data_IF_316213589285
#
_entry.id   IF_316213589285
#
_cell.length_a   1.000
_cell.length_b   1.000
_cell.length_c   1.000
_cell.angle_alpha   90.00
_cell.angle_beta   90.00
_cell.angle_gamma   90.00
#
_symmetry.space_group_name_H-M   'P 1'
#
loop_
_entity.id
_entity.type
_entity.pdbx_description
1 polymer ?
#
# COMPACT_ATOMS: atom_id res chain seq x y z
N UNK A 1 -4.91 4.54 16.45
CA UNK A 1 -5.89 5.30 15.51
C UNK A 1 -5.68 5.44 13.97
N UNK A 2 -7.00 5.12 12.99
CA UNK A 2 -7.13 4.59 11.78
C UNK A 2 -8.00 5.86 11.58
N UNK A 3 -8.00 6.09 9.71
CA UNK A 3 -8.22 7.03 8.84
C UNK A 3 -9.48 7.23 9.22
N UNK A 4 -10.52 5.89 9.60
CA UNK A 4 -11.96 5.71 9.67
C UNK A 4 -12.59 5.48 10.73
N UNK A 5 -11.98 5.94 11.81
CA UNK A 5 -12.16 5.95 13.41
C UNK A 5 -13.13 7.72 13.35
N UNK A 6 -14.28 7.35 14.26
CA UNK A 6 -14.87 8.43 14.63
C UNK A 6 -14.18 9.48 15.31
N UNK A 7 -13.63 9.52 16.10
CA UNK A 7 -12.24 10.13 16.68
C UNK A 7 -11.29 10.82 15.64
N UNK A 8 -10.95 10.06 14.69
CA UNK A 8 -10.08 10.46 13.09
C UNK A 8 -10.90 12.12 12.76
N UNK A 9 -11.68 11.15 12.49
CA UNK A 9 -12.67 11.91 11.15
C UNK A 9 -13.59 13.13 11.99
N UNK A 10 -13.71 13.50 13.29
CA UNK A 10 -14.68 14.22 13.76
C UNK A 10 -14.12 15.26 14.60
N UNK A 11 -12.52 14.91 15.54
CA UNK A 11 -11.92 15.35 16.29
C UNK A 11 -10.12 15.24 15.56
N UNK A 12 -9.83 14.25 15.78
CA UNK A 12 -8.04 14.80 14.84
C UNK A 12 -8.43 15.79 13.80
N UNK A 13 -8.70 14.91 13.05
CA UNK A 13 -8.55 15.59 11.08
C UNK A 13 -9.02 16.84 11.34
N UNK A 14 -10.45 17.72 11.84
CA UNK A 14 -10.80 18.32 11.80
C UNK A 14 -9.86 20.00 12.62
N UNK A 15 -9.25 19.33 14.02
CA UNK A 15 -8.34 19.65 15.11
C UNK A 15 -7.15 20.25 14.34
N UNK A 16 -6.58 19.48 13.98
CA UNK A 16 -5.02 19.23 12.99
C UNK A 16 -5.29 20.29 11.72
N UNK A 17 -6.02 19.96 10.97
CA UNK A 17 -6.28 21.32 9.91
C UNK A 17 -7.02 22.88 10.20
N UNK A 18 -7.62 22.92 11.26
CA UNK A 18 -7.95 24.21 11.62
C UNK A 18 -7.05 24.92 12.11
N UNK A 19 -6.10 24.22 12.98
CA UNK A 19 -5.07 24.67 13.63
C UNK A 19 -3.50 24.94 12.66
N UNK A 20 -3.62 24.13 12.19
CA UNK A 20 -2.25 24.78 11.09
C UNK A 20 -2.76 25.26 10.20
N UNK A 21 -4.21 25.88 9.44
CA UNK A 21 -4.46 26.67 8.52
C UNK A 21 -4.46 28.04 9.40
N UNK A 22 -4.29 28.22 10.69
CA UNK A 22 -4.72 29.22 11.35
C UNK A 22 -3.15 30.06 11.16
N UNK A 23 -2.04 28.58 11.26
CA UNK A 23 -0.46 29.78 11.17
C UNK A 23 0.27 29.82 9.74
N UNK A 24 0.39 31.29 9.78
CA UNK A 24 1.09 31.22 8.54
C UNK A 24 2.62 30.84 8.72
N UNK A 25 3.27 30.70 9.44
CA UNK A 25 4.52 30.56 8.91
C UNK A 25 4.97 28.92 9.29
N UNK A 26 5.87 28.42 8.00
CA UNK A 26 6.06 26.93 7.43
C UNK A 26 6.36 26.51 8.70
N UNK A 27 7.74 27.09 9.29
CA UNK A 27 8.29 26.37 10.80
C UNK A 27 7.44 26.05 11.41
N UNK A 28 6.57 27.09 11.88
CA UNK A 28 5.25 26.53 13.32
C UNK A 28 4.70 25.25 12.78
N UNK A 29 4.19 25.63 11.64
CA UNK A 29 3.56 24.26 11.52
C UNK A 29 3.89 22.89 11.37
N UNK A 30 5.20 23.14 10.73
CA UNK A 30 5.82 21.69 10.75
C UNK A 30 6.05 20.98 11.53
N UNK A 31 6.31 22.28 13.08
CA UNK A 31 6.42 22.04 14.53
C UNK A 31 5.24 21.30 15.11
N UNK A 32 3.53 21.97 14.75
CA UNK A 32 2.32 21.24 14.71
C UNK A 32 2.50 20.28 14.11
N UNK A 33 2.71 20.20 13.39
CA UNK A 33 2.14 18.40 12.14
C UNK A 33 3.03 17.20 12.80
N UNK A 34 4.20 17.51 13.09
CA UNK A 34 5.22 16.83 14.25
C UNK A 34 4.75 16.37 15.24
N UNK A 35 4.23 17.02 16.06
CA UNK A 35 3.38 16.79 17.49
C UNK A 35 1.62 16.22 17.12
N UNK A 36 1.03 16.45 16.31
CA UNK A 36 -0.30 15.69 15.97
C UNK A 36 0.82 14.44 15.32
N UNK A 37 1.89 14.23 14.43
CA UNK A 37 2.21 12.70 13.84
C UNK A 37 2.54 12.11 15.19
N UNK A 38 3.33 12.34 16.25
CA UNK A 38 3.51 12.06 17.00
C UNK A 38 2.16 11.54 18.09
N UNK A 39 1.45 11.84 18.08
CA UNK A 39 0.40 11.83 18.59
C UNK A 39 -0.77 11.15 18.22
N UNK A 40 -0.61 10.68 17.00
CA UNK A 40 -1.10 9.81 16.26
C UNK A 40 -0.82 8.27 16.03
N UNK A 41 1.00 8.57 16.52
CA UNK A 41 1.33 7.24 16.08
C UNK A 41 1.27 6.53 17.35
N UNK A 42 1.67 7.76 18.67
CA UNK A 42 1.04 6.83 20.19
C UNK A 42 -0.27 6.33 20.65
N UNK A 43 -1.37 6.58 19.74
CA UNK A 43 -2.93 6.29 19.61
C UNK A 43 -2.47 5.23 19.70
N UNK A 44 -2.06 4.65 19.02
CA UNK A 44 -2.10 2.55 18.95
C UNK A 44 -1.25 1.90 20.21
N UNK A 45 -0.06 2.77 19.94
CA UNK A 45 1.00 1.86 21.48
C UNK A 45 2.33 2.63 21.94
N UNK A 46 1.97 4.07 22.85
CA UNK A 46 2.90 5.12 23.67
C UNK A 46 4.08 4.12 23.19
N UNK A 47 4.56 3.60 23.11
CA UNK A 47 6.19 2.77 23.95
C UNK A 47 6.50 2.40 22.57
N UNK A 48 5.74 2.09 21.04
CA UNK A 48 6.21 2.39 19.90
C UNK A 48 6.98 3.87 19.54
N UNK A 49 6.38 4.78 19.66
CA UNK A 49 7.15 6.55 19.88
C UNK A 49 8.15 6.19 20.07
N UNK A 50 8.71 5.93 21.62
CA UNK A 50 10.37 5.49 21.62
C UNK A 50 11.23 4.95 20.24
N UNK A 51 10.32 3.96 20.24
CA UNK A 51 11.42 3.08 18.68
C UNK A 51 11.37 3.95 17.81
N UNK A 52 10.31 4.87 17.34
CA UNK A 52 10.50 5.66 16.19
C UNK A 52 11.12 7.17 16.71
N UNK A 53 10.88 7.00 17.60
CA UNK A 53 12.35 8.69 17.96
C UNK A 53 13.84 8.03 17.72
N UNK A 54 14.32 6.98 18.50
CA UNK A 54 15.19 6.43 18.42
C UNK A 54 15.78 5.96 16.88
N UNK A 55 15.17 5.83 16.18
CA UNK A 55 15.08 5.04 14.41
C UNK A 55 15.75 6.54 13.89
N UNK A 56 14.61 7.92 13.99
CA UNK A 56 14.59 8.57 13.94
C UNK A 56 16.17 9.33 13.73
N UNK A 57 16.39 9.24 15.31
CA UNK A 57 17.79 9.89 15.53
C UNK A 57 18.93 8.90 15.16
N UNK A 58 19.03 7.82 15.22
CA UNK A 58 20.11 7.29 14.58
C UNK A 58 20.20 7.23 12.76
N UNK A 59 19.03 7.53 12.17
CA UNK A 59 19.21 7.39 10.53
C UNK A 59 19.76 9.15 10.11
N UNK A 60 19.31 9.96 11.09
CA UNK A 60 19.66 11.37 11.32
C UNK A 60 20.83 11.56 11.53
N UNK A 61 21.49 11.00 12.60
CA UNK A 61 23.13 11.05 12.89
C UNK A 61 23.54 10.55 11.86
N UNK A 62 23.70 9.05 11.54
CA UNK A 62 24.23 8.30 10.45
C UNK A 62 24.46 9.29 9.20
N UNK A 63 23.56 9.69 8.52
CA UNK A 63 23.78 10.76 7.43
C UNK A 63 24.73 11.84 7.52
N UNK A 64 25.10 12.67 8.34
CA UNK A 64 25.84 13.61 8.77
C UNK A 64 26.97 12.38 8.42
N UNK A 65 27.48 11.53 9.48
CA UNK A 65 28.46 10.85 9.36
C UNK A 65 28.84 10.38 7.53
N UNK A 66 28.03 10.05 6.85
CA UNK A 66 27.63 9.85 5.32
C UNK A 66 28.33 10.47 5.13
N UNK A 67 27.95 12.09 4.89
CA UNK A 67 28.70 13.26 4.60
C UNK A 67 30.02 13.67 4.63
N UNK A 68 30.35 13.60 5.96
CA UNK A 68 31.66 14.01 6.50
C UNK A 68 32.77 12.55 5.65
N UNK A 69 32.30 12.07 5.48
CA UNK A 69 33.31 10.79 4.96
C UNK A 69 33.93 11.03 3.94
N UNK A 70 34.96 11.28 4.04
CA UNK A 70 35.82 11.27 2.04
C UNK A 70 35.99 9.81 1.64
N UNK A 71 36.20 8.91 2.39
CA UNK A 71 37.24 7.67 2.18
C UNK A 71 36.06 6.74 1.92
N UNK A 72 35.88 6.44 1.04
CA UNK A 72 34.82 5.57 -0.01
C UNK A 72 34.59 4.35 0.86
N UNK A 73 35.58 3.45 1.28
CA UNK A 73 35.78 1.80 2.40
C UNK A 73 34.83 2.73 3.73
N UNK A 74 35.54 3.77 4.40
CA UNK A 74 34.10 3.53 5.16
C UNK A 74 33.11 4.32 5.04
N UNK A 75 33.22 5.19 4.27
CA UNK A 75 31.32 5.70 3.89
C UNK A 75 30.81 4.54 3.43
N UNK A 76 31.00 3.43 2.79
CA UNK A 76 30.49 1.56 2.58
C UNK A 76 30.25 1.42 3.61
N UNK A 77 31.26 1.02 4.46
CA UNK A 77 30.57 0.60 5.94
C UNK A 77 29.60 1.19 6.62
N UNK A 78 29.64 2.20 6.88
CA UNK A 78 28.63 3.22 7.67
C UNK A 78 27.41 3.13 6.59
N UNK A 79 27.25 2.88 5.51
CA UNK A 79 25.75 2.51 4.65
C UNK A 79 25.35 0.98 5.23
N UNK A 80 26.44 0.31 4.80
CA UNK A 80 25.85 -1.49 5.47
C UNK A 80 25.64 -1.34 6.85
N UNK A 81 26.51 -0.41 7.63
CA UNK A 81 25.95 -0.74 9.48
C UNK A 81 24.58 -0.17 9.29
N UNK A 82 24.14 1.31 8.45
CA UNK A 82 22.92 1.65 8.80
C UNK A 82 21.84 1.22 8.43
N UNK A 83 21.96 0.15 6.81
CA UNK A 83 21.08 -0.74 6.12
C UNK A 83 20.95 -1.81 7.66
N UNK A 84 21.86 -2.63 8.11
CA UNK A 84 21.80 -3.26 8.75
C UNK A 84 21.00 -3.03 10.41
N UNK A 85 21.16 -2.14 10.52
CA UNK A 85 20.74 -1.73 11.80
C UNK A 85 18.90 -1.94 11.57
N UNK A 86 18.55 -0.90 10.23
CA UNK A 86 17.52 -0.75 10.15
C UNK A 86 16.65 -1.54 9.74
N UNK A 87 17.26 -3.30 8.93
CA UNK A 87 16.77 -4.00 8.76
C UNK A 87 17.14 -5.20 9.73
N UNK A 88 17.82 -4.76 10.47
CA UNK A 88 17.70 -5.86 11.95
C UNK A 88 16.26 -5.66 12.78
N UNK A 89 16.02 -4.24 13.06
CA UNK A 89 14.94 -3.83 14.11
C UNK A 89 13.53 -4.30 12.93
N UNK A 90 13.25 -3.90 11.71
CA UNK A 90 12.18 -4.45 11.61
C UNK A 90 12.49 -5.87 11.17
N UNK A 91 13.37 -6.43 11.07
CA UNK A 91 13.35 -7.87 11.22
C UNK A 91 13.41 -8.55 12.35
N UNK A 92 13.37 -7.96 13.77
CA UNK A 92 13.11 -8.57 14.62
C UNK A 92 11.82 -8.38 15.40
N UNK A 93 10.84 -7.45 14.62
CA UNK A 93 9.82 -7.49 15.15
C UNK A 93 8.67 -7.73 13.94
N UNK A 94 9.43 -8.45 13.09
CA UNK A 94 8.27 -9.09 11.64
C UNK A 94 8.68 -10.46 11.65
N UNK A 95 9.76 -11.17 12.10
CA UNK A 95 10.17 -12.09 11.27
C UNK A 95 10.72 -12.98 12.27
N UNK A 96 11.00 -12.56 14.10
CA UNK A 96 11.01 -13.18 14.97
C UNK A 96 10.42 -14.61 15.28
N UNK A 97 8.92 -14.22 14.99
CA UNK A 97 7.80 -15.43 15.57
C UNK A 97 8.12 -16.74 14.22
N UNK A 98 8.48 -16.29 13.10
CA UNK A 98 8.48 -16.94 11.92
C UNK A 98 9.73 -17.87 12.13
N UNK A 99 11.07 -16.98 12.42
CA UNK A 99 12.06 -18.18 12.54
C UNK A 99 11.82 -18.58 13.82
N UNK A 100 11.50 -18.83 14.60
CA UNK A 100 10.99 -19.32 15.91
C UNK A 100 10.05 -20.93 15.75
N UNK A 101 9.01 -20.47 14.83
CA UNK A 101 8.31 -21.64 14.17
C UNK A 101 9.50 -22.55 13.29
N UNK A 102 9.90 -21.54 12.35
CA UNK A 102 10.92 -22.64 11.52
C UNK A 102 12.35 -23.56 12.40
N UNK A 103 12.13 -23.09 13.57
CA UNK A 103 13.55 -23.50 14.30
C UNK A 103 12.89 -24.67 15.62
N UNK A 104 11.67 -24.34 15.26
CA UNK A 104 11.00 -25.27 16.39
C UNK A 104 11.15 -24.87 17.96
N UNK A 105 11.17 -23.92 18.42
CA UNK A 105 11.54 -22.83 18.97
C UNK A 105 9.95 -22.97 19.96
N UNK A 106 9.63 -23.67 21.31
CA UNK A 106 8.99 -23.08 21.80
C UNK A 106 8.81 -21.90 22.38
N UNK A 107 8.17 -20.61 22.28
CA UNK A 107 8.23 -19.13 22.95
C UNK A 107 6.77 -18.56 23.20
N UNK A 108 6.84 -18.20 24.26
CA UNK A 108 5.57 -17.55 24.88
C UNK A 108 5.69 -15.74 24.40
N UNK A 109 6.86 -15.39 23.79
CA UNK A 109 6.90 -14.52 23.16
C UNK A 109 6.09 -13.82 22.46
N UNK A 110 4.97 -13.01 22.45
CA UNK A 110 4.27 -12.21 21.50
C UNK A 110 4.58 -10.89 21.56
N UNK A 111 5.55 -10.68 20.15
CA UNK A 111 5.98 -9.33 19.61
C UNK A 111 4.89 -9.02 18.78
N UNK A 112 4.37 -7.62 19.46
CA UNK A 112 3.57 -7.02 18.09
C UNK A 112 4.07 -6.11 17.37
N UNK A 113 4.01 -6.13 16.01
CA UNK A 113 4.56 -5.67 15.40
C UNK A 113 4.10 -4.35 15.45
N UNK A 114 4.92 -3.12 15.63
CA UNK A 114 4.22 -1.15 15.32
C UNK A 114 3.89 -1.08 14.42
N UNK A 115 3.02 -0.17 14.17
CA UNK A 115 2.04 0.31 12.87
C UNK A 115 3.04 1.26 12.34
N UNK A 116 3.19 0.87 11.21
CA UNK A 116 3.73 1.51 9.86
C UNK A 116 5.57 1.45 9.67
N UNK A 117 5.71 0.22 10.53
CA UNK A 117 7.21 0.00 10.79
C UNK A 117 7.90 -0.21 9.43
N UNK A 118 7.59 -1.05 8.77
CA UNK A 118 7.84 -1.23 7.12
C UNK A 118 8.17 -0.04 6.35
N UNK A 119 6.78 0.62 6.64
CA UNK A 119 6.64 1.93 5.61
C UNK A 119 7.94 3.08 6.32
N UNK A 120 7.84 3.49 7.18
CA UNK A 120 8.95 4.29 7.81
C UNK A 120 10.18 4.00 8.25
N UNK A 121 10.30 2.71 7.95
CA UNK A 121 12.20 1.84 7.83
C UNK A 121 12.46 2.19 6.43
N UNK A 122 11.18 2.25 4.97
CA UNK A 122 11.39 2.28 3.88
C UNK A 122 11.92 4.17 3.56
N UNK A 123 11.25 4.48 4.35
CA UNK A 123 11.65 6.24 4.38
C UNK A 123 12.85 6.70 4.89
N UNK A 124 13.06 5.91 5.81
CA UNK A 124 14.66 5.92 6.38
C UNK A 124 15.53 5.49 5.58
N UNK A 125 15.39 4.05 5.18
CA UNK A 125 16.42 3.49 4.18
C UNK A 125 16.54 4.63 2.72
N UNK A 126 15.57 5.00 2.15
CA UNK A 126 15.49 5.72 1.10
C UNK A 126 16.25 7.39 0.98
N UNK A 127 16.03 7.68 2.66
CA UNK A 127 16.64 9.09 2.93
C UNK A 127 18.43 8.48 3.09
N UNK A 128 18.73 7.82 3.42
CA UNK A 128 20.17 7.16 3.77
C UNK A 128 21.35 7.12 2.34
N UNK A 129 20.38 6.35 1.72
CA UNK A 129 20.69 5.89 0.19
C UNK A 129 20.99 7.56 -0.71
N UNK A 130 19.91 8.23 -0.72
CA UNK A 130 20.07 9.28 -1.59
C UNK A 130 20.78 10.33 -0.95
N UNK A 131 21.60 10.10 0.46
CA UNK A 131 22.62 11.05 1.14
C UNK A 131 23.96 10.29 0.26
N UNK A 132 23.77 9.26 0.76
CA UNK A 132 24.90 7.98 0.21
C UNK A 132 25.71 8.12 -1.50
N UNK A 133 24.38 8.71 -2.03
CA UNK A 133 24.49 8.97 -3.55
C UNK A 133 24.51 9.39 -4.10
N UNK A 134 24.46 11.23 -2.96
CA UNK A 134 24.74 12.22 -3.36
C UNK A 134 23.50 13.34 -4.16
N UNK A 135 22.36 12.49 -3.82
CA UNK A 135 20.76 13.01 -4.54
C UNK A 135 20.43 13.78 -3.36
N UNK A 136 20.88 13.92 -2.19
CA UNK A 136 20.21 14.71 -1.38
C UNK A 136 21.32 15.11 -0.22
N UNK A 137 21.21 16.10 0.32
CA UNK A 137 22.35 16.47 1.49
C UNK A 137 21.96 16.19 2.99
N UNK A 138 22.57 15.92 3.77
CA UNK A 138 21.78 15.52 5.16
C UNK A 138 20.60 16.71 5.63
N UNK A 139 19.66 16.84 6.28
CA UNK A 139 18.73 17.76 6.73
C UNK A 139 19.52 18.39 7.92
N UNK A 140 19.46 19.74 8.17
CA UNK A 140 20.43 20.14 9.44
C UNK A 140 19.37 20.43 9.99
N UNK A 141 18.14 20.47 10.04
CA UNK A 141 16.63 20.80 11.17
C UNK A 141 16.16 18.94 11.50
N UNK A 142 16.28 18.52 12.22
CA UNK A 142 15.52 17.31 13.31
C UNK A 142 14.16 17.06 13.32
N UNK A 143 13.58 18.42 13.06
CA UNK A 143 12.05 18.38 13.02
C UNK A 143 11.57 18.29 11.62
N UNK A 144 12.28 18.96 10.48
CA UNK A 144 11.91 18.35 8.91
C UNK A 144 11.93 17.30 9.31
N UNK A 145 13.21 16.56 9.56
CA UNK A 145 13.72 14.82 9.22
C UNK A 145 12.42 14.25 10.03
N UNK A 146 11.98 14.42 11.39
CA UNK A 146 10.95 14.07 12.10
C UNK A 146 9.42 13.82 11.47
N UNK A 147 9.41 15.28 10.90
CA UNK A 147 8.21 15.58 9.97
C UNK A 147 8.02 14.58 8.82
N UNK A 148 9.34 14.73 8.03
CA UNK A 148 9.86 13.38 6.60
C UNK A 148 9.16 12.18 7.55
N UNK A 149 9.64 11.41 8.49
CA UNK A 149 9.81 10.44 8.85
C UNK A 149 8.29 9.81 9.48
N UNK A 150 7.97 10.87 10.49
CA UNK A 150 6.36 10.59 11.41
C UNK A 150 5.38 11.05 10.57
N UNK A 151 5.29 11.72 9.46
CA UNK A 151 4.07 12.61 9.15
C UNK A 151 2.98 11.33 9.01
N UNK A 152 1.95 11.68 9.88
CA UNK A 152 0.72 10.78 10.17
C UNK A 152 -0.02 10.57 8.83
N UNK A 153 0.20 11.17 7.47
CA UNK A 153 -0.33 11.35 6.42
C UNK A 153 0.14 10.07 5.44
N UNK A 154 1.14 9.41 6.03
CA UNK A 154 2.25 8.51 5.34
C UNK A 154 2.47 7.32 6.05
N UNK A 155 2.63 7.76 7.09
CA UNK A 155 3.12 6.95 7.91
C UNK A 155 3.19 5.13 8.19
N UNK A 156 1.64 4.75 8.43
CA UNK A 156 0.91 3.63 8.28
C UNK A 156 1.28 2.75 7.24
N UNK A 157 0.36 3.10 6.36
CA UNK A 157 0.45 2.25 4.83
C UNK A 157 0.19 3.62 4.18
N UNK A 158 0.42 4.85 4.28
CA UNK A 158 0.21 5.98 2.46
C UNK A 158 1.62 5.63 1.76
N UNK A 159 1.35 6.08 0.47
CA UNK A 159 2.64 6.21 -0.35
C UNK A 159 4.34 6.02 0.23
N UNK A 160 4.94 5.15 -0.43
CA UNK A 160 6.18 5.46 0.09
C UNK A 160 6.67 6.25 -0.88
N UNK A 161 6.99 7.54 0.02
CA UNK A 161 7.42 8.92 -0.44
C UNK A 161 8.98 8.88 -0.06
N UNK A 162 10.00 9.11 -1.59
CA UNK A 162 11.75 8.91 -0.80
C UNK A 162 12.17 10.43 -0.46
N UNK A 163 13.14 10.61 0.30
CA UNK A 163 13.13 11.68 1.08
C UNK A 163 13.77 13.09 -0.34
N UNK A 164 14.04 12.68 -1.19
CA UNK A 164 14.28 14.09 -2.35
C UNK A 164 13.16 14.32 -3.29
N UNK A 165 12.39 13.46 -2.75
CA UNK A 165 10.68 13.65 -3.18
C UNK A 165 10.09 14.61 -2.04
N UNK A 166 10.45 14.70 -0.94
CA UNK A 166 9.59 15.33 0.03
C UNK A 166 10.37 16.64 0.36
N UNK A 167 11.57 16.95 0.03
CA UNK A 167 12.75 17.64 0.74
C UNK A 167 12.08 18.89 0.42
N UNK A 168 12.15 19.45 -0.59
CA UNK A 168 11.44 20.95 -1.17
C UNK A 168 10.17 21.00 -0.64
N UNK A 169 9.09 20.17 -0.46
CA UNK A 169 7.77 20.38 -0.24
C UNK A 169 7.88 20.56 1.68
N UNK A 170 9.15 20.33 2.18
CA UNK A 170 9.21 20.43 3.58
C UNK A 170 9.19 21.94 3.95
N UNK A 171 10.34 22.74 3.02
CA UNK A 171 10.39 24.34 3.44
C UNK A 171 9.19 25.26 2.40
N UNK A 172 8.82 24.80 1.33
CA UNK A 172 8.25 25.87 0.13
C UNK A 172 7.05 25.06 -0.07
N UNK A 173 6.51 24.32 0.76
CA UNK A 173 5.15 24.16 0.16
C UNK A 173 3.96 25.08 0.81
N UNK A 174 2.57 25.55 -0.51
CA UNK A 174 1.97 26.16 -0.69
C UNK A 174 0.70 25.59 -0.02
N UNK A 175 -0.11 26.13 0.28
CA UNK A 175 -1.72 25.99 0.95
C UNK A 175 -2.80 26.48 -0.26
N UNK A 176 -2.60 26.06 -0.92
CA UNK A 176 -3.99 26.77 -2.26
C UNK A 176 -5.16 25.86 -1.90
N UNK A 177 -6.16 26.65 -1.96
CA UNK A 177 -7.64 26.29 -2.13
C UNK A 177 -8.01 25.24 -3.38
N UNK A 178 -7.66 24.90 -4.12
CA UNK A 178 -7.62 24.22 -5.55
C UNK A 178 -7.30 22.82 -4.70
N UNK A 179 -5.98 22.89 -3.85
CA UNK A 179 -5.56 21.36 -3.42
C UNK A 179 -6.31 20.79 -2.14
N UNK A 180 -6.74 21.33 -1.61
CA UNK A 180 -7.45 21.78 -0.33
C UNK A 180 -8.84 20.73 -0.87
N UNK A 181 -9.40 21.58 -1.96
CA UNK A 181 -10.67 20.79 -2.63
C UNK A 181 -10.55 19.65 -3.39
N UNK A 182 -9.06 20.04 -3.96
CA UNK A 182 -8.45 18.10 -4.75
C UNK A 182 -8.63 17.02 -3.30
N UNK A 183 -7.96 17.36 -2.10
CA UNK A 183 -7.56 17.06 -1.31
C UNK A 183 -9.04 16.21 -0.37
N UNK A 184 -9.89 16.83 -0.38
CA UNK A 184 -11.37 17.08 0.08
C UNK A 184 -11.67 15.62 -0.93
N UNK A 185 -12.18 15.58 -1.92
CA UNK A 185 -12.66 14.81 -2.84
C UNK A 185 -11.53 13.99 -2.70
N UNK A 186 -11.01 13.27 -2.69
CA UNK A 186 -9.87 12.17 -2.93
C UNK A 186 -10.00 11.43 -1.83
N UNK A 187 -10.10 11.94 -0.17
CA UNK A 187 -10.01 11.75 1.19
C UNK A 187 -11.68 10.77 1.15
N UNK A 188 -12.72 11.95 0.50
CA UNK A 188 -13.99 11.11 0.55
C UNK A 188 -14.15 10.17 -0.60
N UNK A 189 -13.56 9.79 -1.63
CA UNK A 189 -13.29 8.94 -2.60
C UNK A 189 -12.72 7.71 -1.94
N UNK A 190 -11.41 8.20 -1.43
CA UNK A 190 -10.98 6.81 -0.01
C UNK A 190 -11.45 6.44 0.84
N UNK A 191 -12.35 7.00 1.76
CA UNK A 191 -13.16 6.28 2.61
C UNK A 191 -14.69 5.68 2.00
N UNK A 192 -15.43 6.04 0.78
CA UNK A 192 -16.28 5.80 -0.14
C UNK A 192 -16.03 3.98 -0.58
N UNK A 193 -14.45 4.32 -0.87
CA UNK A 193 -13.85 2.50 -1.45
C UNK A 193 -13.70 2.12 -0.33
N UNK A 194 -13.79 2.04 1.08
CA UNK A 194 -13.09 1.26 2.16
C UNK A 194 -14.30 0.97 2.84
N UNK A 195 -15.31 1.56 2.82
CA UNK A 195 -16.48 1.56 3.61
C UNK A 195 -17.28 0.76 2.89
N UNK A 196 -17.93 1.34 1.71
CA UNK A 196 -18.71 0.96 0.86
C UNK A 196 -18.55 -0.30 -0.31
N UNK A 197 -17.13 -0.50 -0.54
CA UNK A 197 -16.70 -1.52 -0.94
C UNK A 197 -16.07 -2.30 -0.61
N UNK A 198 -14.76 -2.18 -0.02
CA UNK A 198 -13.90 -2.76 0.02
C UNK A 198 -14.57 -3.93 1.66
N UNK A 199 -14.68 -3.53 2.84
CA UNK A 199 -15.89 -3.69 4.01
C UNK A 199 -16.60 -5.02 3.62
N UNK A 200 -17.73 -4.33 2.22
CA UNK A 200 -18.68 -5.39 1.99
C UNK A 200 -18.38 -6.73 1.50
N UNK A 201 -16.97 -6.70 0.54
CA UNK A 201 -16.59 -7.76 0.03
C UNK A 201 -15.64 -8.26 0.71
N UNK A 202 -14.98 -7.63 1.99
CA UNK A 202 -14.69 -8.53 3.05
C UNK A 202 -15.72 -9.29 4.13
N UNK A 203 -16.75 -9.00 4.02
CA UNK A 203 -17.63 -9.67 4.54
C UNK A 203 -18.09 -10.74 3.87
N UNK A 204 -17.92 -10.85 2.20
CA UNK A 204 -18.29 -11.92 1.46
C UNK A 204 -17.45 -13.09 1.44
N UNK A 205 -16.01 -12.72 1.68
CA UNK A 205 -14.80 -13.16 1.57
C UNK A 205 -14.87 -14.00 3.03
N UNK A 206 -14.83 -13.10 4.48
CA UNK A 206 -15.26 -14.05 5.12
C UNK A 206 -16.53 -15.04 5.50
N UNK A 207 -17.61 -14.77 4.92
CA UNK A 207 -18.47 -16.21 5.02
C UNK A 207 -18.34 -17.09 4.02
N UNK A 208 -17.20 -16.84 2.98
CA UNK A 208 -16.77 -17.78 2.05
C UNK A 208 -15.83 -18.53 2.37
N UNK A 209 -14.71 -18.60 3.25
CA UNK A 209 -13.68 -19.03 3.69
C UNK A 209 -13.61 -20.59 3.69
N UNK A 210 -14.61 -21.11 4.17
CA UNK A 210 -14.75 -22.27 4.17
C UNK A 210 -15.66 -23.20 3.39
N UNK A 211 -15.78 -22.44 2.64
CA UNK A 211 -16.90 -23.20 1.57
C UNK A 211 -16.01 -24.10 0.52
N UNK A 212 -17.05 -24.82 0.15
CA UNK A 212 -15.91 -25.93 -0.85
C UNK A 212 -16.62 -26.46 -2.32
N UNK A 213 -17.60 -26.07 -2.49
CA UNK A 213 -17.92 -25.60 -3.76
C UNK A 213 -16.95 -25.05 -4.87
N UNK A 214 -16.94 -25.07 -5.55
CA UNK A 214 -16.33 -24.50 -7.37
C UNK A 214 -16.97 -23.06 -7.57
N UNK A 215 -18.06 -22.70 -7.67
CA UNK A 215 -18.37 -21.39 -7.41
C UNK A 215 -18.22 -20.34 -6.13
N UNK A 216 -18.13 -21.19 -5.14
CA UNK A 216 -18.08 -20.60 -3.59
C UNK A 216 -17.16 -20.18 -3.21
N UNK A 217 -15.58 -21.44 -4.03
CA UNK A 217 -14.13 -20.85 -4.14
C UNK A 217 -13.39 -19.79 -5.23
N UNK A 218 -14.33 -19.47 -5.77
CA UNK A 218 -14.30 -18.33 -6.98
C UNK A 218 -14.59 -17.27 -6.44
N UNK A 219 -15.41 -17.30 -5.82
CA UNK A 219 -16.30 -15.95 -5.29
C UNK A 219 -15.56 -15.40 -4.40
N UNK A 220 -15.02 -16.39 -3.35
CA UNK A 220 -14.45 -16.14 -2.41
C UNK A 220 -12.60 -15.44 -3.67
N UNK A 221 -12.18 -16.07 -4.07
CA UNK A 221 -11.20 -15.40 -4.66
C UNK A 221 -11.40 -13.98 -5.39
N UNK A 222 -12.63 -13.83 -6.09
CA UNK A 222 -12.72 -12.33 -6.41
C UNK A 222 -12.74 -11.64 -5.56
N UNK A 223 -13.74 -11.73 -4.76
CA UNK A 223 -14.63 -10.93 -3.16
C UNK A 223 -13.18 -10.48 -2.44
N UNK A 224 -11.69 -11.54 -2.48
CA UNK A 224 -10.19 -10.76 -1.75
C UNK A 224 -10.13 -10.17 -2.70
N UNK A 225 -9.66 -10.63 -4.33
CA UNK A 225 -9.28 -9.67 -4.81
C UNK A 225 -10.01 -8.29 -5.11
N UNK A 226 -10.78 -8.19 -5.59
CA UNK A 226 -12.11 -6.65 -5.40
C UNK A 226 -11.28 -6.00 -4.22
N UNK A 227 -11.39 -6.45 -2.67
CA UNK A 227 -11.52 -6.33 -1.69
C UNK A 227 -10.16 -5.42 -1.34
N UNK A 228 -8.72 -5.77 -1.41
CA UNK A 228 -7.80 -6.11 -1.29
C UNK A 228 -7.73 -4.57 -2.62
N UNK A 229 -7.66 -4.90 -3.56
CA UNK A 229 -7.93 -3.68 -4.16
C UNK A 229 -8.19 -2.10 -3.76
N UNK A 230 -9.58 -2.35 -3.32
CA UNK A 230 -10.37 -1.03 -2.93
C UNK A 230 -10.01 -0.72 -1.38
N UNK A 231 -9.54 -1.83 -0.44
CA UNK A 231 -8.98 -1.65 1.12
C UNK A 231 -7.84 -0.88 0.92
N UNK A 232 -6.94 -1.26 -0.23
CA UNK A 232 -5.39 -0.41 -0.41
C UNK A 232 -5.95 0.93 -1.20
N UNK A 233 -6.07 0.94 -2.21
CA UNK A 233 -6.06 2.31 -2.97
C UNK A 233 -7.03 3.17 -2.31
N UNK A 234 -8.14 2.94 -1.37
CA UNK A 234 -8.88 3.49 -0.67
C UNK A 234 -7.73 3.85 0.55
N UNK A 235 -7.12 3.28 1.09
CA UNK A 235 -6.56 3.77 2.10
C UNK A 235 -5.80 5.02 1.47
N UNK A 236 -4.64 4.70 0.29
CA UNK A 236 -3.69 5.50 -0.32
C UNK A 236 -4.70 6.61 -0.71
N UNK A 237 -5.52 6.97 -1.18
CA UNK A 237 -6.62 8.31 -1.49
C UNK A 237 -6.75 8.75 -0.35
N UNK A 238 -6.97 8.27 0.51
CA UNK A 238 -7.36 8.99 1.61
C UNK A 238 -6.16 9.86 2.43
N UNK A 239 -4.79 8.81 2.45
CA UNK A 239 -3.24 9.24 2.78
C UNK A 239 -3.01 10.41 1.53
N UNK A 240 -3.27 10.12 0.28
CA UNK A 240 -3.04 11.61 -0.63
C UNK A 240 -3.57 12.79 -0.34
N UNK A 241 -5.45 12.68 -0.20
CA UNK A 241 -5.74 13.84 -0.60
C UNK A 241 -5.78 14.45 1.18
N UNK A 242 -5.30 13.48 2.61
CA UNK A 242 -5.13 13.81 3.33
C UNK A 242 -3.86 14.60 3.83
N UNK A 243 -2.97 14.49 2.71
CA UNK A 243 -1.48 15.30 2.78
C UNK A 243 -1.64 16.59 2.28
N UNK A 244 -2.35 16.75 0.88
CA UNK A 244 -2.77 18.14 0.35
C UNK A 244 -3.94 18.96 1.23
N UNK A 245 -4.32 18.48 2.51
CA UNK A 245 -4.97 19.77 3.41
C UNK A 245 -3.50 20.06 4.22
N UNK A 246 -2.33 19.52 4.47
CA UNK A 246 -1.55 20.21 4.95
C UNK A 246 -0.40 20.79 3.85
N UNK A 247 -0.57 20.67 2.27
CA UNK A 247 0.12 21.27 1.34
C UNK A 247 1.51 20.31 0.63
N UNK A 248 1.26 19.57 1.26
CA UNK A 248 1.75 17.86 0.77
C UNK A 248 1.26 17.53 -0.21
N UNK A 249 1.72 17.01 -1.58
CA UNK A 249 1.35 16.40 -2.92
C UNK A 249 1.76 15.09 -3.60
N UNK A 250 1.71 13.94 -2.90
CA UNK A 250 2.08 12.95 -3.23
C UNK A 250 1.54 11.83 -4.45
N UNK A 251 2.09 11.69 -5.14
CA UNK A 251 1.99 10.65 -6.21
C UNK A 251 0.92 9.42 -6.07
N UNK A 252 -0.05 9.19 -7.14
CA UNK A 252 -0.98 8.21 -6.88
C UNK A 252 -0.04 6.91 -6.54
N UNK A 253 -0.64 6.32 -5.87
CA UNK A 253 0.19 4.95 -5.65
C UNK A 253 -0.91 3.60 -6.45
N UNK A 254 -1.82 3.84 -7.15
CA UNK A 254 -2.64 3.00 -7.83
C UNK A 254 -3.07 3.53 -9.75
N UNK A 255 -2.98 2.86 -10.34
CA UNK A 255 -3.76 3.58 -11.79
C UNK A 255 -4.57 2.15 -12.58
N UNK A 256 -5.55 1.91 -11.70
CA UNK A 256 -6.61 1.08 -12.31
C UNK A 256 -5.51 -0.08 -12.75
N UNK A 257 -4.86 -0.59 -11.78
CA UNK A 257 -4.45 -2.05 -12.27
C UNK A 257 -5.20 -3.62 -12.86
N UNK A 258 -6.60 -3.29 -12.68
CA UNK A 258 -7.50 -4.88 -13.04
C UNK A 258 -7.48 -4.05 -14.63
N UNK A 259 -7.14 -3.00 -15.26
CA UNK A 259 -7.14 -2.81 -16.31
C UNK A 259 -5.71 -3.34 -17.45
N UNK A 260 -4.73 -3.64 -16.71
CA UNK A 260 -3.68 -4.23 -17.57
C UNK A 260 -4.08 -5.70 -18.54
N UNK A 261 -2.74 -5.52 -19.30
CA UNK A 261 -2.89 -6.29 -20.35
C UNK A 261 -1.95 -7.11 -20.23
N UNK A 262 -0.68 -7.25 -18.93
CA UNK A 262 0.27 -8.14 -18.71
C UNK A 262 0.77 -8.18 -17.39
N UNK A 263 1.41 -8.69 -16.78
CA UNK A 263 1.96 -8.76 -15.74
C UNK A 263 3.03 -7.37 -15.30
N UNK A 264 3.59 -7.22 -16.40
CA UNK A 264 4.75 -6.02 -16.29
C UNK A 264 3.64 -4.85 -16.14
N UNK A 265 2.48 -4.60 -16.84
CA UNK A 265 1.56 -3.61 -16.50
C UNK A 265 0.73 -3.41 -15.42
N UNK A 266 0.14 -4.43 -15.02
CA UNK A 266 -0.11 -4.45 -13.76
C UNK A 266 0.81 -4.07 -12.66
N UNK A 267 2.18 -4.78 -12.39
CA UNK A 267 2.76 -3.75 -11.52
C UNK A 267 2.60 -2.52 -11.52
N UNK A 268 3.18 -1.90 -12.66
CA UNK A 268 3.17 -0.77 -13.45
C UNK A 268 2.07 0.34 -12.45
N UNK A 269 0.88 -0.36 -12.09
CA UNK A 269 -0.47 0.17 -12.05
C UNK A 269 -0.62 -0.15 -10.31
N UNK A 270 -0.39 -0.75 -9.70
CA UNK A 270 -0.27 -1.47 -8.95
C UNK A 270 0.39 -1.38 -7.60
N UNK A 271 0.29 -0.81 -6.01
CA UNK A 271 1.27 -0.11 -5.13
C UNK A 271 2.91 0.37 -6.06
N UNK A 272 2.64 1.65 -6.66
CA UNK A 272 3.29 2.08 -7.61
C UNK A 272 5.15 2.10 -6.85
N UNK A 273 4.47 2.92 -5.65
CA UNK A 273 5.50 4.22 -4.78
C UNK A 273 6.69 2.64 -4.00
N UNK A 274 5.83 1.54 -4.21
CA UNK A 274 7.01 0.34 -3.67
C UNK A 274 7.42 -0.44 -4.64
N UNK A 275 6.82 0.02 -5.74
CA UNK A 275 7.47 -1.00 -6.81
C UNK A 275 8.96 0.39 -7.46
N UNK A 276 9.01 1.90 -7.64
CA UNK A 276 9.26 2.54 -7.86
C UNK A 276 10.62 2.43 -6.26
N UNK A 277 10.05 2.24 -5.49
CA UNK A 277 11.17 2.00 -3.94
C UNK A 277 12.43 0.98 -4.27
N UNK A 278 11.81 -0.50 -4.28
CA UNK A 278 12.38 -1.47 -5.07
C UNK A 278 13.58 -1.39 -6.39
N UNK A 279 12.65 -1.04 -7.32
CA UNK A 279 13.55 -0.41 -8.62
C UNK A 279 14.92 0.69 -8.11
N UNK A 280 14.15 1.38 -7.16
CA UNK A 280 15.77 2.48 -7.34
C UNK A 280 16.69 2.14 -6.22
N UNK A 281 16.35 1.55 -5.14
CA UNK A 281 17.15 1.37 -3.96
C UNK A 281 17.40 -0.37 -3.51
N UNK A 282 17.05 -0.92 -4.41
CA UNK A 282 17.79 -2.56 -4.66
C UNK A 282 17.93 -2.83 -6.31
N UNK A 283 17.00 -2.80 -7.37
CA UNK A 283 17.19 -3.44 -8.60
C UNK A 283 18.56 -2.58 -9.47
N UNK A 284 18.14 -0.98 -9.32
CA UNK A 284 19.15 -0.37 -10.35
C UNK A 284 20.76 -0.82 -9.50
N UNK A 285 20.73 -0.47 -8.02
CA UNK A 285 22.08 -0.82 -7.45
C UNK A 285 22.97 -2.22 -8.08
N UNK A 286 21.52 -3.23 -8.25
CA UNK A 286 22.08 -4.51 -8.24
C UNK A 286 22.52 -4.75 -10.22
N UNK A 287 22.56 -3.48 -11.13
CA UNK A 287 23.00 -3.50 -12.48
C UNK A 287 21.20 -3.14 -13.22
N UNK A 288 20.50 -3.56 -12.52
CA UNK A 288 19.49 -3.05 -13.47
C UNK A 288 19.23 -3.95 -14.70
N UNK A 289 18.85 -3.26 -15.75
CA UNK A 289 18.74 -4.44 -17.30
C UNK A 289 19.49 -3.85 -17.83
N UNK A 290 20.57 -3.71 -17.61
CA UNK A 290 22.03 -3.05 -18.79
C UNK A 290 22.98 -4.24 -18.55
N UNK A 291 22.79 -5.62 -17.98
CA UNK A 291 23.61 -6.63 -17.42
C UNK A 291 23.43 -7.59 -18.26
N UNK A 292 24.29 -8.80 -18.57
CA UNK A 292 24.10 -9.89 -18.80
C UNK A 292 22.55 -10.97 -18.62
N UNK A 293 22.05 -11.87 -19.36
CA UNK A 293 20.65 -12.51 -19.17
C UNK A 293 20.65 -13.39 -17.64
N UNK A 294 21.74 -13.82 -17.51
CA UNK A 294 22.05 -15.00 -16.04
C UNK A 294 21.90 -13.87 -14.65
N UNK A 295 22.49 -12.92 -14.88
CA UNK A 295 22.50 -11.70 -13.70
C UNK A 295 21.02 -10.63 -13.56
N UNK A 296 20.49 -10.74 -14.95
CA UNK A 296 19.34 -9.96 -14.87
C UNK A 296 18.57 -10.80 -13.85
N UNK A 297 18.52 -12.40 -14.46
CA UNK A 297 17.68 -13.56 -13.86
C UNK A 297 17.67 -13.31 -12.58
N UNK A 298 19.06 -13.49 -11.88
CA UNK A 298 19.45 -13.57 -9.98
C UNK A 298 18.68 -12.25 -9.73
N UNK A 299 18.80 -10.58 -10.23
CA UNK A 299 18.24 -9.83 -10.01
C UNK A 299 16.67 -8.93 -9.99
N UNK A 300 15.64 -9.75 -10.79
CA UNK A 300 14.27 -10.31 -10.63
C UNK A 300 14.11 -11.04 -9.45
N UNK A 301 14.72 -12.46 -9.43
CA UNK A 301 14.68 -13.39 -7.90
C UNK A 301 14.80 -12.62 -6.98
N UNK A 302 16.09 -11.87 -6.67
CA UNK A 302 16.78 -11.12 -5.36
C UNK A 302 15.23 -9.86 -5.23
N UNK A 303 14.83 -9.07 -6.29
CA UNK A 303 13.82 -8.56 -6.08
C UNK A 303 12.23 -8.81 -5.58
N UNK A 304 12.08 -9.77 -6.08
CA UNK A 304 10.60 -10.37 -5.87
C UNK A 304 10.62 -11.13 -4.76
N UNK A 305 11.65 -12.12 -4.62
CA UNK A 305 12.06 -12.57 -2.54
C UNK A 305 12.12 -11.35 -1.73
N UNK A 306 12.84 -10.44 -1.55
CA UNK A 306 12.52 -9.53 -0.65
C UNK A 306 11.20 -8.50 -0.83
N UNK A 307 10.35 -8.23 -2.05
CA UNK A 307 8.94 -8.07 -2.09
C UNK A 307 8.18 -9.27 -1.53
N UNK A 308 8.04 -10.82 -1.67
CA UNK A 308 7.67 -11.48 -1.26
C UNK A 308 7.82 -11.27 0.59
N UNK A 309 8.84 -11.87 0.81
CA UNK A 309 9.59 -11.55 2.58
C UNK A 309 8.72 -9.99 2.63
N UNK A 310 9.01 -8.97 2.65
CA UNK A 310 8.57 -7.62 2.28
C UNK A 310 6.92 -7.76 3.42
N UNK A 311 6.15 -8.21 2.68
CA UNK A 311 4.86 -8.35 2.45
C UNK A 311 4.42 -9.23 4.01
N UNK A 312 4.99 -10.54 4.28
CA UNK A 312 4.91 -11.29 5.81
C UNK A 312 5.82 -12.40 6.04
N UNK A 313 5.59 -12.51 6.92
CA UNK A 313 6.96 -13.99 7.54
C UNK A 313 5.79 -14.89 7.35
N UNK A 314 5.70 -15.56 6.56
CA UNK A 314 5.03 -17.05 5.87
C UNK A 314 5.43 -17.07 4.29
N UNK A 315 5.60 -18.61 4.48
CA UNK A 315 5.76 -19.29 2.98
C UNK A 315 4.93 -18.66 1.80
N UNK A 316 4.02 -18.56 2.15
CA UNK A 316 2.98 -17.94 0.70
C UNK A 316 3.06 -16.64 0.48
N UNK A 317 3.59 -16.17 1.19
CA UNK A 317 4.35 -14.41 1.03
C UNK A 317 5.51 -14.71 -0.18
N UNK A 318 6.09 -15.36 0.54
CA UNK A 318 7.71 -16.21 -0.30
C UNK A 318 7.20 -16.68 -1.66
N UNK A 319 6.51 -17.53 -1.94
CA UNK A 319 5.70 -18.35 -2.72
C UNK A 319 4.91 -17.40 -3.82
N UNK A 320 4.60 -16.13 -3.46
CA UNK A 320 3.69 -15.50 -4.16
C UNK A 320 4.94 -14.56 -4.54
N UNK A 321 6.02 -13.97 -4.01
CA UNK A 321 6.61 -12.95 -4.74
C UNK A 321 8.13 -13.62 -5.73
N UNK A 322 8.12 -15.20 -5.34
CA UNK A 322 8.80 -15.84 -6.65
C UNK A 322 7.81 -16.27 -7.72
N UNK A 323 6.34 -16.62 -7.43
CA UNK A 323 5.56 -16.74 -8.51
C UNK A 323 5.44 -15.69 -9.40
N UNK A 324 5.67 -14.20 -9.26
CA UNK A 324 5.63 -12.93 -9.97
C UNK A 324 7.17 -12.86 -10.50
N UNK A 325 8.35 -12.81 -9.93
CA UNK A 325 9.25 -13.52 -10.64
C UNK A 325 9.38 -14.25 -11.81
N UNK A 326 9.11 -15.58 -11.75
CA UNK A 326 8.86 -16.01 -12.65
C UNK A 326 7.99 -15.63 -13.58
N UNK A 327 7.02 -15.26 -13.49
CA UNK A 327 5.70 -14.71 -14.55
C UNK A 327 6.76 -13.76 -15.27
N UNK A 328 7.08 -12.59 -14.51
CA UNK A 328 7.75 -11.09 -15.70
C UNK A 328 9.23 -11.70 -16.20
N UNK A 329 9.63 -12.78 -15.89
CA UNK A 329 10.84 -13.56 -17.06
C UNK A 329 9.80 -14.02 -18.32
N UNK A 330 8.95 -14.82 -17.74
CA UNK A 330 8.39 -16.10 -18.52
C UNK A 330 7.60 -14.61 -19.82
N UNK A 331 7.11 -13.62 -19.15
CA UNK A 331 6.95 -12.71 -20.19
C UNK A 331 7.83 -11.79 -20.99
N UNK A 332 9.28 -11.77 -20.52
CA UNK A 332 9.71 -11.04 -20.95
C UNK A 332 10.49 -11.78 -22.00
N UNK A 333 10.84 -13.18 -21.90
CA UNK A 333 11.46 -14.12 -22.36
C UNK A 333 10.66 -14.64 -23.70
N UNK A 334 9.34 -15.14 -23.86
CA UNK A 334 8.66 -15.98 -23.99
C UNK A 334 7.24 -15.51 -24.64
N UNK A 335 6.57 -14.33 -23.64
CA UNK A 335 5.34 -14.41 -24.08
C UNK A 335 5.25 -12.46 -24.64
N UNK A 336 5.97 -12.47 -24.63
CA UNK A 336 5.84 -10.41 -24.90
C UNK A 336 5.51 -10.28 -26.42
N UNK A 337 5.87 -10.40 -26.67
CA UNK A 337 5.85 -10.65 -28.76
C UNK A 337 4.21 -11.07 -29.14
N UNK A 338 4.00 -12.51 -27.88
CA UNK A 338 2.61 -13.35 -28.07
C UNK A 338 1.45 -12.23 -27.64
N UNK A 339 1.79 -11.69 -26.56
CA UNK A 339 0.78 -10.72 -25.92
C UNK A 339 0.30 -9.10 -26.61
N UNK A 340 1.61 -8.89 -26.80
CA UNK A 340 1.17 -7.86 -27.74
C UNK A 340 0.75 -8.04 -29.20
N UNK A 341 0.61 -9.12 -30.21
CA UNK A 341 -0.17 -9.58 -30.94
C UNK A 341 -1.61 -10.01 -30.86
N UNK A 342 -1.94 -10.86 -29.50
CA UNK A 342 -3.36 -10.87 -29.35
C UNK A 342 -4.20 -10.43 -29.01
N UNK A 343 -5.33 -10.27 -29.25
CA UNK A 343 -6.56 -9.27 -28.82
C UNK A 343 -6.33 -8.68 -27.80
N UNK A 344 -6.54 -7.43 -27.37
CA UNK A 344 -6.18 -6.62 -25.89
C UNK A 344 -7.51 -7.67 -24.77
N UNK A 345 -8.75 -8.15 -24.99
CA UNK A 345 -9.46 -8.86 -24.66
C UNK A 345 -8.81 -10.55 -23.81
N UNK A 346 -7.98 -11.23 -24.57
CA UNK A 346 -7.68 -12.13 -24.17
C UNK A 346 -6.24 -11.78 -23.26
N UNK A 347 -5.27 -10.82 -24.06
CA UNK A 347 -4.29 -10.50 -23.08
C UNK A 347 -4.48 -9.81 -21.55
N UNK A 348 -5.59 -9.15 -21.60
CA UNK A 348 -6.38 -8.47 -20.54
C UNK A 348 -7.00 -10.06 -19.26
N UNK A 349 -7.58 -11.04 -20.20
CA UNK A 349 -8.45 -12.31 -19.35
C UNK A 349 -7.11 -13.37 -18.97
N UNK A 350 -6.29 -13.13 -19.51
CA UNK A 350 -4.87 -13.94 -18.91
C UNK A 350 -4.21 -13.22 -17.86
N UNK A 351 -3.93 -11.67 -17.88
CA UNK A 351 -3.38 -11.45 -16.63
C UNK A 351 -4.27 -11.21 -15.57
N UNK A 352 -5.62 -10.62 -15.61
CA UNK A 352 -7.02 -10.89 -14.10
C UNK A 352 -6.21 -12.64 -14.00
N UNK A 353 -6.56 -13.36 -14.73
CA UNK A 353 -6.23 -14.88 -14.12
C UNK A 353 -5.43 -14.92 -13.49
N UNK A 354 -3.99 -14.81 -14.03
CA UNK A 354 -2.46 -14.95 -13.26
C UNK A 354 -2.50 -14.27 -12.04
N UNK A 355 -3.10 -12.85 -12.13
CA UNK A 355 -3.14 -12.06 -10.76
C UNK A 355 -3.63 -12.47 -9.96
N UNK A 356 -5.29 -13.01 -10.24
CA UNK A 356 -6.70 -14.02 -9.38
C UNK A 356 -5.52 -14.73 -8.55
N UNK A 357 -4.74 -16.00 -9.32
CA UNK A 357 -3.94 -17.04 -8.89
C UNK A 357 -2.90 -16.38 -7.73
N UNK A 358 -2.46 -15.27 -8.42
CA UNK A 358 -1.98 -14.83 -7.15
C UNK A 358 -2.12 -13.99 -6.24
N UNK A 359 -3.43 -14.12 -5.88
CA UNK A 359 -4.17 -13.49 -4.61
C UNK A 359 -4.43 -14.33 -4.15
N UNK A 360 -4.93 -15.28 -4.94
CA UNK A 360 -4.88 -16.89 -3.99
C UNK A 360 -3.97 -17.25 -2.70
N UNK A 361 -2.45 -17.14 -3.41
CA UNK A 361 -1.46 -17.38 -2.54
C UNK A 361 -1.39 -16.82 -1.48
N UNK A 362 -1.67 -15.22 -1.61
CA UNK A 362 -1.65 -13.95 -0.93
C UNK A 362 -2.40 -14.36 0.29
N UNK A 363 -3.74 -14.48 0.13
CA UNK A 363 -4.66 -14.63 0.94
C UNK A 363 -4.84 -15.74 1.79
N UNK A 364 -4.10 -16.81 1.41
CA UNK A 364 -4.22 -18.16 1.98
C UNK A 364 -3.08 -18.14 3.10
N UNK A 365 -3.45 -19.05 4.25
CA UNK A 365 -2.52 -18.77 5.81
C UNK A 365 -1.44 -20.21 5.54
N UNK A 366 -1.35 -21.17 4.28
CA UNK A 366 -0.20 -21.99 3.98
C UNK A 366 -0.29 -22.25 2.70
N UNK A 367 0.83 -22.75 2.70
CA UNK A 367 0.77 -23.47 1.05
C UNK A 367 -0.01 -24.67 0.85
N UNK A 368 -0.21 -25.64 1.42
CA UNK A 368 -1.39 -26.75 1.58
C UNK A 368 -2.95 -25.93 1.13
N UNK A 369 -3.20 -24.94 1.69
CA UNK A 369 -4.69 -24.30 1.49
C UNK A 369 -5.20 -23.37 0.20
N UNK A 370 -3.50 -22.67 -0.30
CA UNK A 370 -3.30 -21.65 -1.61
C UNK A 370 -3.70 -23.21 -2.60
N UNK A 371 -2.79 -24.03 -2.22
CA UNK A 371 -3.47 -25.36 -3.67
C UNK A 371 -4.45 -26.07 -3.38
N UNK A 372 -4.98 -26.53 -2.68
CA UNK A 372 -6.36 -26.91 -1.73
C UNK A 372 -7.55 -26.04 -2.88
N UNK A 373 -7.31 -24.57 -2.46
CA UNK A 373 -8.38 -23.59 -2.96
C UNK A 373 -8.39 -23.64 -5.00
N UNK A 374 -6.87 -23.87 -5.40
CA UNK A 374 -6.86 -23.47 -6.66
C UNK A 374 -7.01 -24.79 -7.27
N UNK A 375 -7.25 -25.99 -6.67
CA UNK A 375 -7.70 -27.26 -6.80
C UNK A 375 -9.26 -27.04 -6.92
N UNK A 376 -9.54 -27.10 -6.31
CA UNK A 376 -10.79 -26.65 -6.32
C UNK A 376 -12.19 -25.36 -7.11
N UNK A 377 -11.09 -24.90 -7.67
CA UNK A 377 -11.48 -23.85 -8.20
C UNK A 377 -11.74 -24.26 -10.24
N UNK A 378 -10.52 -25.03 -9.97
CA UNK A 378 -10.97 -26.42 -11.26
C UNK A 378 -12.11 -27.62 -11.49
N UNK A 379 -12.40 -27.69 -10.19
CA UNK A 379 -13.66 -28.71 -9.62
C UNK A 379 -12.69 -30.11 -8.75
N UNK A 380 -11.02 -29.77 -8.78
CA UNK A 380 -10.45 -30.84 -8.09
C UNK A 380 -10.74 -30.75 -6.74
N UNK A 381 -11.31 -31.63 -5.63
CA UNK A 381 -11.63 -31.45 -4.24
C UNK A 381 -12.51 -30.84 -4.21
N UNK A 382 -13.33 -30.79 -5.00
CA UNK A 382 -14.94 -29.62 -4.54
C UNK A 382 -15.81 -30.52 -4.21
N UNK A 383 -16.59 -30.24 -3.44
CA UNK A 383 -17.83 -31.26 -3.32
C UNK A 383 -19.15 -30.97 -4.09
N UNK A 384 -19.12 -30.32 -4.84
CA UNK A 384 -20.50 -29.41 -5.95
C UNK A 384 -19.87 -28.36 -6.80
N UNK A 385 -20.11 -27.91 -7.40
CA UNK A 385 -20.07 -27.34 -8.65
C UNK A 385 -20.45 -25.79 -7.59
N UNK A 386 -21.82 -25.64 -7.17
CA UNK A 386 -22.75 -24.49 -6.61
C UNK A 386 -23.21 -24.82 -5.59
N UNK A 387 -23.19 -24.84 -4.35
CA UNK A 387 -23.80 -24.87 -2.97
C UNK A 387 -24.81 -23.48 -2.79
N UNK A 388 -26.16 -24.02 -1.93
CA UNK A 388 -26.79 -22.96 -1.48
C UNK A 388 -26.36 -21.39 -0.72
N UNK A 389 -25.26 -22.25 -0.49
CA UNK A 389 -24.75 -20.36 0.37
C UNK A 389 -23.97 -20.01 -0.48
N UNK A 390 -22.69 -20.52 -1.93
CA UNK A 390 -22.34 -19.65 -2.52
C UNK A 390 -23.55 -18.76 -3.60
N UNK A 391 -24.81 -19.83 -4.04
CA UNK A 391 -25.55 -18.93 -4.60
C UNK A 391 -26.00 -18.00 -4.37
N UNK A 392 -26.58 -18.33 -2.72
CA UNK A 392 -27.01 -16.76 -1.88
C UNK A 392 -26.02 -15.93 -2.20
N UNK A 393 -24.94 -15.65 -2.06
CA UNK A 393 -23.78 -14.71 -1.95
C UNK A 393 -24.10 -14.34 -3.24
N UNK A 394 -23.60 -15.02 -4.58
CA UNK A 394 -23.54 -14.19 -5.69
C UNK A 394 -24.87 -13.25 -5.82
N UNK A 395 -25.92 -13.97 -5.45
CA UNK A 395 -27.31 -13.42 -5.32
C UNK A 395 -28.11 -12.18 -4.87
N UNK A 396 -27.59 -12.00 -3.23
CA UNK A 396 -27.11 -11.15 -2.56
C UNK A 396 -26.36 -9.99 -2.87
N UNK A 397 -25.01 -10.36 -3.50
CA UNK A 397 -24.31 -9.34 -3.63
C UNK A 397 -23.88 -9.18 -5.10
N UNK A 398 -24.55 -9.39 -5.99
CA UNK A 398 -24.30 -9.42 -7.51
C UNK A 398 -24.28 -7.96 -7.94
N UNK A 399 -25.20 -7.04 -7.51
CA UNK A 399 -25.03 -5.83 -7.84
C UNK A 399 -23.20 -5.20 -7.26
N UNK A 400 -23.20 -5.67 -6.02
CA UNK A 400 -21.61 -4.79 -5.40
C UNK A 400 -20.77 -5.31 -6.48
N UNK A 401 -20.77 -6.70 -6.69
CA UNK A 401 -19.60 -7.44 -7.56
C UNK A 401 -19.99 -6.28 -8.60
N UNK A 402 -21.06 -6.41 -9.51
CA UNK A 402 -20.90 -5.47 -10.42
C UNK A 402 -20.45 -4.04 -10.42
N UNK A 403 -20.59 -2.97 -9.72
CA UNK A 403 -20.43 -2.10 -9.09
C UNK A 403 -18.41 -2.27 -8.85
N UNK A 404 -17.78 -3.12 -8.25
CA UNK A 404 -16.35 -2.88 -7.55
C UNK A 404 -15.96 -3.38 -9.06
N UNK A 405 -16.74 -4.21 -9.54
CA UNK A 405 -15.75 -4.38 -11.04
C UNK A 405 -15.31 -3.07 -11.99
N UNK A 406 -16.68 -2.46 -12.37
CA UNK A 406 -16.94 -1.55 -13.30
C UNK A 406 -16.19 -0.49 -12.30
N UNK A 407 -16.19 0.00 -11.05
CA UNK A 407 -15.58 0.83 -10.51
C UNK A 407 -13.99 0.45 -10.35
N UNK A 408 -13.26 -0.66 -10.35
CA UNK A 408 -12.20 -0.79 -10.72
C UNK A 408 -11.50 -0.89 -11.91
N UNK A 409 -11.93 -0.37 -13.32
CA UNK A 409 -12.04 0.32 -14.48
C UNK A 409 -12.11 1.75 -14.28
N UNK A 410 -11.33 2.23 -15.47
CA UNK A 410 -11.75 3.90 -16.09
C UNK A 410 -12.78 4.22 -16.26
N UNK A 411 -14.31 3.24 -16.56
CA UNK A 411 -15.39 3.80 -16.58
C UNK A 411 -15.69 4.84 -15.67
N UNK A 412 -15.16 4.58 -14.60
CA UNK A 412 -15.73 6.15 -13.79
C UNK A 412 -15.22 7.42 -14.20
N UNK A 413 -13.98 7.60 -14.04
CA UNK A 413 -13.38 8.48 -15.22
C UNK A 413 -13.59 9.23 -15.97
N UNK A 414 -14.14 7.82 -16.99
CA UNK A 414 -14.69 8.04 -18.36
C UNK A 414 -15.93 9.30 -17.98
N UNK A 415 -16.72 8.50 -17.06
CA UNK A 415 -18.50 8.98 -17.24
C UNK A 415 -18.49 10.84 -16.35
N UNK A 416 -17.03 10.92 -15.60
CA UNK A 416 -17.25 11.99 -14.87
C UNK A 416 -16.62 13.09 -15.54
N UNK A 417 -15.49 12.69 -16.92
CA UNK A 417 -14.98 13.64 -17.76
C UNK A 417 -16.29 14.00 -18.62
N UNK A 418 -17.44 13.18 -19.12
CA UNK A 418 -18.56 13.14 -19.54
C UNK A 418 -19.19 14.39 -19.27
N UNK A 419 -19.84 13.76 -18.07
CA UNK A 419 -20.84 14.90 -17.40
C UNK A 419 -20.01 15.96 -17.69
N UNK A 420 -18.85 15.77 -16.83
CA UNK A 420 -18.34 17.59 -16.43
C UNK A 420 -18.50 18.11 -17.89
N UNK A 421 -18.16 17.90 -18.96
CA UNK A 421 -17.86 18.71 -20.41
C UNK A 421 -18.97 18.71 -20.51
N UNK A 422 -20.29 17.74 -20.02
CA UNK A 422 -21.32 18.33 -20.44
C UNK A 422 -22.28 19.36 -20.05
N UNK A 423 -22.00 19.36 -18.55
CA UNK A 423 -22.71 20.13 -17.68
C UNK A 423 -22.21 21.01 -16.80
N UNK A 424 -20.80 21.32 -17.50
CA UNK A 424 -19.43 21.92 -16.15
C UNK A 424 -19.94 22.17 -14.91
N UNK A 425 -20.32 23.37 -14.12
CA UNK A 425 -20.24 23.94 -12.70
C UNK A 425 -21.63 22.97 -12.35
N UNK A 426 -22.92 22.94 -13.15
CA UNK A 426 -23.51 21.90 -12.33
C UNK A 426 -23.62 20.44 -12.29
N UNK A 427 -22.38 19.30 -12.88
CA UNK A 427 -21.92 18.55 -12.79
C UNK A 427 -21.21 18.53 -11.11
N UNK A 428 -19.75 19.64 -11.30
CA UNK A 428 -19.13 20.03 -9.62
C UNK A 428 -20.36 19.77 -8.86
N UNK A 429 -20.97 20.40 -8.94
CA UNK A 429 -22.22 20.62 -7.47
C UNK A 429 -22.73 19.12 -7.68
N UNK A 430 -23.34 18.36 -8.57
CA UNK A 430 -24.42 17.19 -8.39
C UNK A 430 -23.30 16.27 -8.36
N UNK A 431 -21.91 16.19 -8.63
CA UNK A 431 -20.75 15.45 -7.42
C UNK A 431 -20.64 15.49 -6.44
N UNK A 432 -20.41 16.52 -5.74
CA UNK A 432 -20.50 17.50 -4.26
C UNK A 432 -21.33 16.54 -3.68
N UNK A 433 -22.68 16.70 -4.31
CA UNK A 433 -23.64 16.30 -3.34
C UNK A 433 -23.84 14.99 -3.09
N UNK A 434 -23.35 14.17 -4.12
CA UNK A 434 -23.22 12.74 -4.35
C UNK A 434 -22.35 12.12 -3.25
N UNK A 435 -21.32 12.89 -2.92
CA UNK A 435 -20.37 12.60 -1.74
C UNK A 435 -20.54 12.78 -1.28
N UNK A 436 -21.26 13.94 -0.35
CA UNK A 436 -21.83 14.28 1.01
C UNK A 436 -23.02 13.12 1.40
N UNK A 437 -23.71 12.47 0.39
CA UNK A 437 -24.51 11.65 0.68
C UNK A 437 -23.73 10.51 1.25
N UNK A 438 -22.76 10.10 0.32
CA UNK A 438 -22.06 8.51 0.25
C UNK A 438 -21.34 8.69 1.69
N UNK A 439 -20.80 10.22 1.98
CA UNK A 439 -20.03 9.94 3.19
C UNK A 439 -20.88 9.73 4.34
N UNK A 440 -22.18 10.13 4.39
CA UNK A 440 -23.22 10.47 5.43
C UNK A 440 -23.75 8.70 5.52
N UNK A 441 -23.79 7.89 4.32
CA UNK A 441 -23.84 6.70 4.34
C UNK A 441 -22.46 5.34 4.73
N UNK A 442 -21.57 6.31 4.79
CA UNK A 442 -20.12 5.58 5.15
C UNK A 442 -19.89 5.51 6.96
N UNK A 443 -20.55 7.13 7.46
CA UNK A 443 -20.52 7.24 8.99
C UNK A 443 -21.60 6.50 9.55
N UNK A 444 -22.71 6.30 8.72
CA UNK A 444 -23.79 5.05 9.17
C UNK A 444 -23.08 3.69 9.64
N UNK A 445 -22.81 3.04 8.38
CA UNK A 445 -22.10 1.88 8.14
C UNK A 445 -21.07 1.72 9.88
N UNK A 446 -19.90 3.17 9.71
CA UNK A 446 -19.11 2.87 10.49
C UNK A 446 -19.53 2.74 12.30
N UNK A 447 -20.43 3.53 12.38
CA UNK A 447 -21.30 3.65 13.61
C UNK A 447 -22.23 2.17 13.52
N UNK A 448 -22.48 1.71 12.83
CA UNK A 448 -23.78 0.61 13.08
C UNK A 448 -22.49 -0.51 13.28
N UNK A 449 -21.17 -0.62 13.22
CA UNK A 449 -19.97 -1.64 13.58
C UNK A 449 -20.20 -2.67 12.39
N UNK A 450 -20.08 -2.22 11.72
CA UNK A 450 -19.59 -2.69 10.14
C UNK A 450 -18.14 -2.95 9.83
N UNK A 451 -17.70 -2.11 10.32
CA UNK A 451 -16.10 -1.78 10.34
C UNK A 451 -15.08 -3.09 9.90
N UNK A 452 -14.52 -3.00 9.32
CA UNK A 452 -13.38 -4.20 9.47
C UNK A 452 -11.98 -3.12 9.26
N UNK A 453 -10.71 -4.09 9.79
CA UNK A 453 -9.41 -2.93 10.08
C UNK A 453 -9.03 -3.29 8.45
N UNK A 454 -8.27 -2.47 8.48
CA UNK A 454 -7.58 -2.49 7.31
C UNK A 454 -6.73 -3.76 6.96
N UNK A 455 -7.33 -4.39 5.54
CA UNK A 455 -5.82 -5.96 5.44
C UNK A 455 -4.71 -5.96 5.40
N UNK A 456 -4.07 -4.56 5.27
CA UNK A 456 -2.48 -4.26 5.37
C UNK A 456 -1.64 -4.05 6.82
N UNK A 457 -2.73 -4.02 7.99
CA UNK A 457 -2.22 -4.09 9.41
C UNK A 457 -2.47 -5.02 9.87
N UNK A 458 -2.48 -6.16 9.19
CA UNK A 458 -2.47 -7.35 9.78
C UNK A 458 -0.76 -8.05 9.25
N UNK A 459 -0.32 -7.38 8.01
CA UNK A 459 0.81 -8.25 7.33
C UNK A 459 2.38 -7.53 7.99
#
# INVERSE_FOLDING_TARGET
MVFTDLIFLFCFLPISVLLTKQIRNIKLQNILLVVFSLLFYAWSNPIYVVLLILSILWNYFTAFELEAQDDKKTKRILLIVSVAVNLFILGFYKYTGFLMDILHIQSNLKIALPVGLSFFTFSELSYIFDVYNGKSKPQKNIILFTLYVSFFGKISMGPIVSYHEMEDQLTNRTLSKAQYASGMVLFSKGLIKKVLLADQLSYVYSILQNNTSTLGVWLLAISYMLQIYFDFSGYSDMAIGLSRFFGFDFKPNFDHPYTATSVQDFWRKWHISLSQWFRDYLYIPLGGNRIDKNTYIRNIFIVWFCTGLWHGANWTFILWGLYYGCLLLLEKFYLREKLEKLPKPISHIYTLLVVLIGWVFFMSPNITTAFSTLGKMIGIGATTFANNQAKFMLKSYFILFVLAILLSTKVYDRIQIFVYNQYKMKAVYTTWTIYIILIIVCIAFIVGGTYHSFLYFAF
#
